data_IF_455834983183
#
_entry.id   IF_455834983183
#
_cell.length_a   1.000
_cell.length_b   1.000
_cell.length_c   1.000
_cell.angle_alpha   90.00
_cell.angle_beta   90.00
_cell.angle_gamma   90.00
#
_symmetry.space_group_name_H-M   'P 1'
#
loop_
_entity.id
_entity.type
_entity.pdbx_description
1 polymer ?
#
# COMPACT_ATOMS: atom_id res chain seq x y z
N UNK A 1 -18.85 79.81 -43.17
CA UNK A 1 -19.40 79.24 -41.63
C UNK A 1 -18.82 77.82 -41.55
N UNK A 2 -17.22 77.31 -41.66
CA UNK A 2 -16.50 76.36 -41.63
C UNK A 2 -17.01 75.58 -39.96
N UNK A 3 -17.48 74.52 -39.96
CA UNK A 3 -17.48 73.89 -38.54
C UNK A 3 -16.64 72.98 -38.06
N UNK A 4 -15.96 72.67 -37.02
CA UNK A 4 -14.70 72.18 -36.50
C UNK A 4 -15.45 70.55 -36.31
N UNK A 5 -14.66 69.52 -36.54
CA UNK A 5 -15.39 68.25 -36.49
C UNK A 5 -15.24 68.19 -34.83
N UNK A 6 -16.46 67.47 -34.27
CA UNK A 6 -15.75 67.02 -32.53
C UNK A 6 -14.85 66.11 -32.25
N UNK A 7 -13.90 66.60 -31.11
CA UNK A 7 -12.89 65.68 -30.63
C UNK A 7 -13.17 64.28 -30.05
N UNK A 8 -12.93 63.52 -30.85
CA UNK A 8 -13.47 62.04 -30.12
C UNK A 8 -12.70 61.34 -29.23
N UNK A 9 -11.80 61.94 -28.55
CA UNK A 9 -10.72 61.54 -27.92
C UNK A 9 -11.36 60.91 -26.16
N UNK A 10 -12.04 60.82 -25.78
CA UNK A 10 -12.61 60.36 -24.89
C UNK A 10 -13.38 58.64 -25.27
N UNK A 11 -13.06 58.20 -26.34
CA UNK A 11 -13.68 56.69 -26.81
C UNK A 11 -12.54 55.83 -26.14
N UNK A 12 -11.34 56.71 -26.22
CA UNK A 12 -10.03 55.81 -26.63
C UNK A 12 -9.50 55.33 -24.84
N UNK A 13 -10.05 55.61 -23.73
CA UNK A 13 -9.69 55.22 -22.36
C UNK A 13 -10.60 54.40 -22.10
N UNK A 14 -11.68 53.65 -22.40
CA UNK A 14 -12.33 53.06 -21.97
C UNK A 14 -12.08 51.69 -22.51
N UNK A 15 -11.95 51.84 -23.89
CA UNK A 15 -11.44 50.58 -24.71
C UNK A 15 -10.27 49.69 -24.18
N UNK A 16 -8.89 50.07 -23.75
CA UNK A 16 -7.87 49.30 -23.41
C UNK A 16 -7.82 49.13 -21.51
N UNK A 17 -9.21 49.22 -20.92
CA UNK A 17 -9.45 48.46 -19.62
C UNK A 17 -10.18 47.40 -20.21
N UNK A 18 -11.21 47.62 -21.29
CA UNK A 18 -12.41 46.24 -21.76
C UNK A 18 -11.52 45.05 -21.91
N UNK A 19 -9.96 45.50 -23.38
CA UNK A 19 -9.01 44.67 -23.62
C UNK A 19 -8.35 44.03 -22.39
N UNK A 20 -8.07 44.79 -21.36
CA UNK A 20 -6.98 43.67 -20.58
C UNK A 20 -8.40 43.14 -19.46
N UNK A 21 -9.58 43.79 -19.35
CA UNK A 21 -10.45 42.90 -18.58
C UNK A 21 -10.51 41.32 -18.96
N UNK A 22 -10.46 41.42 -20.72
CA UNK A 22 -10.82 40.31 -21.20
C UNK A 22 -9.60 39.38 -21.55
N UNK A 23 -8.30 39.72 -21.74
CA UNK A 23 -6.77 39.52 -21.57
C UNK A 23 -6.30 38.49 -20.34
N UNK A 24 -6.57 39.48 -19.55
CA UNK A 24 -6.61 38.97 -17.73
C UNK A 24 -7.14 37.33 -17.43
N UNK A 25 -8.52 37.15 -17.63
CA UNK A 25 -8.75 35.39 -17.25
C UNK A 25 -8.07 34.74 -18.35
N UNK A 26 -7.57 34.48 -19.46
CA UNK A 26 -7.33 33.85 -19.87
C UNK A 26 -5.92 33.80 -19.86
N UNK A 27 -4.94 35.08 -19.34
CA UNK A 27 -3.60 34.73 -18.72
C UNK A 27 -3.45 33.88 -17.73
N UNK A 28 -4.58 34.30 -16.85
CA UNK A 28 -4.69 33.39 -15.33
C UNK A 28 -4.92 31.95 -15.48
N UNK A 29 -6.34 31.83 -16.74
CA UNK A 29 -6.06 30.49 -17.13
C UNK A 29 -5.14 29.13 -17.57
N UNK A 30 -4.33 30.09 -18.42
CA UNK A 30 -3.00 29.78 -18.73
C UNK A 30 -1.82 29.75 -17.94
N UNK A 31 -1.74 30.27 -16.81
CA UNK A 31 -0.76 30.15 -15.23
C UNK A 31 -1.24 29.12 -14.56
N UNK A 32 -2.81 29.21 -14.44
CA UNK A 32 -3.24 27.78 -13.66
C UNK A 32 -3.02 26.77 -14.26
N UNK A 33 -3.54 26.75 -15.57
CA UNK A 33 -3.15 25.40 -16.35
C UNK A 33 -1.83 24.54 -16.23
N UNK A 34 -0.64 25.74 -16.63
CA UNK A 34 0.79 25.35 -16.37
C UNK A 34 1.13 24.91 -14.64
N UNK A 35 0.72 25.80 -13.87
CA UNK A 35 0.58 25.36 -12.49
C UNK A 35 0.28 24.23 -12.07
N UNK A 36 -1.12 23.78 -12.33
CA UNK A 36 -2.17 22.22 -11.93
C UNK A 36 -1.10 21.28 -12.93
N UNK A 37 -0.73 21.39 -14.27
CA UNK A 37 0.45 20.74 -15.28
C UNK A 37 1.61 20.19 -14.16
N UNK A 38 2.16 20.95 -13.77
CA UNK A 38 3.47 20.89 -13.32
C UNK A 38 3.56 20.35 -11.83
N UNK A 39 1.81 20.37 -11.05
CA UNK A 39 1.72 19.01 -10.15
C UNK A 39 1.62 17.64 -10.51
N UNK A 40 0.51 17.69 -11.62
CA UNK A 40 0.38 16.35 -11.81
C UNK A 40 2.04 15.68 -12.53
N UNK A 41 2.58 16.08 -13.09
CA UNK A 41 3.51 16.20 -13.91
C UNK A 41 5.15 15.63 -12.41
N UNK A 42 4.98 16.45 -11.56
CA UNK A 42 5.68 15.95 -10.69
C UNK A 42 4.95 14.72 -9.98
N UNK A 43 3.96 14.41 -9.68
CA UNK A 43 3.61 13.37 -8.88
C UNK A 43 3.79 12.38 -9.81
N UNK A 44 3.65 12.13 -11.09
CA UNK A 44 4.22 11.36 -12.30
C UNK A 44 5.64 10.93 -11.94
N UNK A 45 6.33 11.45 -11.64
CA UNK A 45 7.65 11.57 -11.97
C UNK A 45 7.93 11.32 -10.42
N UNK A 46 7.59 11.33 -9.74
CA UNK A 46 8.01 11.20 -8.12
C UNK A 46 7.42 9.40 -7.88
N UNK A 47 6.53 9.13 -8.47
CA UNK A 47 6.28 8.08 -8.57
C UNK A 47 6.86 6.78 -9.69
N UNK A 48 7.16 7.23 -10.29
CA UNK A 48 8.10 6.64 -10.87
C UNK A 48 9.61 6.06 -10.46
N UNK A 49 10.17 7.15 -9.78
CA UNK A 49 11.39 7.41 -9.24
C UNK A 49 11.15 6.86 -7.99
N UNK A 50 9.82 6.46 -7.36
CA UNK A 50 9.94 5.43 -6.12
C UNK A 50 9.65 4.30 -6.57
N UNK A 51 8.88 3.68 -7.84
CA UNK A 51 9.19 2.45 -8.12
C UNK A 51 10.65 1.82 -8.43
N UNK A 52 11.63 2.30 -9.01
CA UNK A 52 13.18 2.55 -9.52
C UNK A 52 13.63 2.08 -8.68
N UNK A 53 13.65 3.13 -7.53
CA UNK A 53 14.30 3.21 -5.96
C UNK A 53 13.91 2.03 -5.31
N UNK A 54 12.55 1.45 -5.43
CA UNK A 54 12.35 -0.09 -4.93
C UNK A 54 12.84 -1.24 -5.24
N UNK A 55 13.07 -1.16 -6.77
CA UNK A 55 13.18 -2.46 -7.81
C UNK A 55 14.46 -2.03 -7.79
N UNK A 56 15.33 -1.25 -7.64
CA UNK A 56 17.07 -1.49 -7.50
C UNK A 56 17.40 -2.00 -6.21
N UNK A 57 16.59 -1.62 -4.84
CA UNK A 57 16.52 -2.34 -3.76
C UNK A 57 16.54 -3.92 -3.59
N UNK A 58 15.16 -3.90 -4.16
CA UNK A 58 14.92 -5.64 -4.45
C UNK A 58 15.57 -6.56 -4.53
N UNK A 59 16.52 -5.94 -5.65
CA UNK A 59 17.41 -6.46 -6.55
C UNK A 59 18.56 -7.20 -5.95
N UNK A 60 19.15 -6.34 -4.96
CA UNK A 60 20.13 -6.77 -3.98
C UNK A 60 19.72 -7.87 -3.11
N UNK A 61 18.62 -8.29 -3.12
CA UNK A 61 18.39 -9.73 -2.04
C UNK A 61 18.88 -9.70 -0.14
N UNK A 62 18.63 -8.24 0.19
CA UNK A 62 18.96 -7.56 1.08
C UNK A 62 17.68 -7.37 2.07
N UNK A 63 18.00 -6.96 3.60
CA UNK A 63 16.93 -6.08 4.42
C UNK A 63 17.60 -5.34 5.10
N UNK A 64 16.77 -3.89 5.66
CA UNK A 64 17.63 -2.76 6.57
C UNK A 64 17.82 -3.81 7.55
N UNK A 65 18.68 -4.24 7.96
CA UNK A 65 19.69 -4.75 8.83
C UNK A 65 19.41 -3.45 9.96
N UNK A 66 20.21 -2.52 9.68
CA UNK A 66 20.15 -1.25 10.58
C UNK A 66 18.71 -0.88 11.04
N UNK A 67 17.66 -1.35 10.40
CA UNK A 67 16.07 -0.91 10.84
C UNK A 67 15.25 -2.37 11.71
N UNK A 68 15.78 -3.16 11.08
CA UNK A 68 14.88 -4.35 11.32
C UNK A 68 15.88 -5.95 11.89
N UNK A 69 15.63 -5.82 13.05
CA UNK A 69 16.27 -7.24 13.67
C UNK A 69 15.51 -8.60 13.42
N UNK A 70 15.40 -9.46 12.74
CA UNK A 70 15.34 -10.59 12.47
C UNK A 70 14.89 -11.72 13.74
N UNK A 71 15.54 -11.27 14.34
CA UNK A 71 15.52 -12.19 15.42
C UNK A 71 14.69 -11.94 17.23
N UNK A 72 14.07 -10.26 16.86
CA UNK A 72 13.81 -9.65 17.26
C UNK A 72 12.04 -9.51 16.99
N UNK A 73 12.32 -9.36 15.83
CA UNK A 73 10.42 -8.84 15.05
C UNK A 73 10.01 -10.57 14.77
N UNK A 74 11.02 -11.17 14.08
CA UNK A 74 10.64 -12.58 13.43
C UNK A 74 11.35 -13.51 14.19
N UNK A 75 11.14 -13.92 15.86
CA UNK A 75 11.98 -15.04 16.40
C UNK A 75 11.27 -16.64 15.64
N UNK A 76 12.16 -17.44 15.84
CA UNK A 76 11.81 -18.75 15.20
C UNK A 76 12.70 -19.25 16.96
N UNK A 77 10.84 -20.12 16.80
CA UNK A 77 11.14 -20.60 18.06
C UNK A 77 11.33 -22.39 18.24
N UNK A 78 10.84 -22.99 16.90
CA UNK A 78 10.73 -24.43 17.04
C UNK A 78 9.58 -24.26 17.95
N UNK A 79 8.89 -23.88 18.62
CA UNK A 79 7.78 -24.17 19.57
C UNK A 79 6.24 -24.15 18.61
N UNK A 80 5.53 -24.87 18.93
CA UNK A 80 4.47 -25.23 18.66
C UNK A 80 3.25 -23.67 19.05
N UNK A 81 3.36 -24.11 20.32
CA UNK A 81 2.83 -23.34 21.18
C UNK A 81 2.72 -21.98 20.71
N UNK A 82 4.50 -21.18 19.91
CA UNK A 82 4.79 -19.99 19.80
C UNK A 82 3.93 -19.24 18.16
N UNK A 83 3.79 -20.45 17.48
CA UNK A 83 3.07 -20.73 16.59
C UNK A 83 1.76 -20.41 16.10
N UNK A 84 1.27 -21.60 17.31
CA UNK A 84 -0.40 -21.38 17.70
C UNK A 84 -1.23 -22.12 16.78
N UNK A 85 -2.65 -21.70 16.43
CA UNK A 85 -3.42 -22.44 16.07
C UNK A 85 -3.89 -21.56 15.11
N UNK A 86 -3.87 -22.57 13.97
CA UNK A 86 -4.70 -22.32 12.26
C UNK A 86 -6.06 -21.84 12.56
N UNK A 87 -5.97 -20.37 11.66
CA UNK A 87 -7.61 -20.16 11.85
C UNK A 87 -8.02 -19.44 10.27
N UNK A 88 -9.07 -20.15 9.30
CA UNK A 88 -9.78 -19.97 8.47
C UNK A 88 -10.26 -18.90 8.11
N UNK A 89 -9.85 -17.83 7.68
CA UNK A 89 -10.46 -16.64 7.53
C UNK A 89 -11.45 -16.71 5.75
N UNK A 90 -12.70 -16.90 5.99
CA UNK A 90 -13.43 -16.77 4.67
C UNK A 90 -14.03 -15.19 5.26
N UNK A 91 -13.70 -14.93 3.69
CA UNK A 91 -13.86 -13.86 3.13
C UNK A 91 -15.22 -13.48 2.51
N UNK A 92 -15.70 -14.44 1.90
CA UNK A 92 -16.79 -15.03 1.18
C UNK A 92 -17.88 -15.62 1.35
N UNK A 93 -18.71 -15.63 2.14
CA UNK A 93 -19.81 -15.91 3.02
C UNK A 93 -20.98 -17.26 2.05
N UNK A 94 -20.95 -16.76 0.59
CA UNK A 94 -21.41 -17.32 -0.11
C UNK A 94 -20.28 -18.64 -0.77
N UNK A 95 -19.19 -18.19 -0.61
CA UNK A 95 -18.38 -18.89 -1.45
C UNK A 95 -17.15 -19.93 -0.45
N UNK A 96 -17.36 -20.57 0.34
CA UNK A 96 -16.29 -21.20 1.42
C UNK A 96 -14.85 -21.56 0.69
N UNK A 97 -14.82 -21.64 -0.73
CA UNK A 97 -13.39 -21.54 -1.43
C UNK A 97 -12.45 -20.46 -1.19
N UNK A 98 -13.06 -18.92 -0.88
CA UNK A 98 -12.30 -18.12 -0.92
C UNK A 98 -11.98 -17.78 0.61
N UNK A 99 -11.42 -18.14 0.82
CA UNK A 99 -10.90 -18.11 2.02
C UNK A 99 -9.64 -18.46 2.72
N UNK A 100 -8.60 -17.34 3.18
CA UNK A 100 -7.08 -17.84 3.51
C UNK A 100 -6.91 -18.33 4.99
N UNK A 101 -5.63 -19.31 4.88
CA UNK A 101 -5.46 -19.95 6.27
C UNK A 101 -4.45 -18.70 7.17
N UNK A 102 -4.66 -18.42 8.43
CA UNK A 102 -3.92 -17.52 8.93
C UNK A 102 -3.36 -18.43 10.62
N UNK A 103 -1.83 -17.89 11.18
CA UNK A 103 -1.63 -18.59 12.24
C UNK A 103 -1.73 -17.07 13.17
N UNK A 104 -2.39 -17.77 14.11
CA UNK A 104 -2.79 -16.66 15.33
C UNK A 104 -1.79 -17.45 16.80
N UNK A 105 -1.01 -17.30 17.89
CA UNK A 105 -0.58 -17.76 18.55
C UNK A 105 -1.77 -18.22 19.73
N UNK A 106 -2.82 -17.02 19.99
CA UNK A 106 -4.51 -16.55 20.44
C UNK A 106 -4.81 -15.62 19.49
N UNK A 107 -6.38 -16.32 19.85
CA UNK A 107 -7.39 -14.94 19.48
C UNK A 107 -7.53 -14.63 20.50
N UNK A 108 -8.07 -13.40 20.71
CA UNK A 108 -9.11 -12.65 21.68
C UNK A 108 -10.21 -11.81 21.09
N UNK A 109 -11.63 -11.90 21.44
CA UNK A 109 -12.31 -11.31 20.51
C UNK A 109 -12.51 -9.98 21.31
N UNK A 110 -11.57 -9.27 21.81
CA UNK A 110 -11.86 -7.73 22.60
C UNK A 110 -10.05 -7.49 22.26
N UNK A 111 -9.11 -8.23 22.42
CA UNK A 111 -8.14 -7.65 22.16
C UNK A 111 -7.38 -7.43 20.66
N UNK A 112 -7.92 -8.75 20.12
CA UNK A 112 -7.78 -9.22 18.85
C UNK A 112 -6.71 -10.52 18.68
N UNK A 113 -6.19 -10.36 17.67
CA UNK A 113 -5.25 -11.80 17.63
C UNK A 113 -3.71 -11.38 18.09
N UNK A 114 -3.12 -12.62 19.14
CA UNK A 114 -1.79 -11.98 19.67
C UNK A 114 -1.11 -13.00 18.64
N UNK A 115 -0.02 -12.82 18.02
CA UNK A 115 1.48 -12.83 16.57
C UNK A 115 2.44 -12.56 17.66
N UNK A 116 3.15 -13.81 16.93
CA UNK A 116 4.34 -14.09 17.42
C UNK A 116 5.42 -14.36 15.90
N UNK A 117 6.53 -14.06 15.74
CA UNK A 117 7.44 -14.41 14.80
C UNK A 117 6.85 -15.84 14.29
N UNK A 118 6.59 -16.48 14.89
CA UNK A 118 6.67 -18.39 14.82
C UNK A 118 5.15 -18.14 13.88
N UNK A 119 3.78 -17.47 14.59
CA UNK A 119 2.60 -17.12 13.66
C UNK A 119 2.82 -17.32 12.55
N UNK A 120 4.03 -15.53 12.48
CA UNK A 120 3.84 -15.08 11.17
C UNK A 120 4.42 -15.76 10.30
N UNK A 121 5.38 -16.15 10.08
CA UNK A 121 6.80 -17.53 9.66
C UNK A 121 5.82 -17.89 8.87
N UNK A 122 4.57 -18.82 9.75
CA UNK A 122 3.86 -19.63 9.65
C UNK A 122 2.66 -19.47 8.41
N UNK A 123 2.24 -18.64 8.70
CA UNK A 123 1.38 -17.85 7.80
C UNK A 123 1.42 -17.47 6.36
N UNK A 124 3.02 -16.96 6.60
CA UNK A 124 3.47 -16.71 5.03
C UNK A 124 4.00 -17.74 4.06
N UNK A 125 4.51 -18.80 5.34
CA UNK A 125 5.42 -20.31 4.70
C UNK A 125 3.92 -21.56 4.71
N UNK A 126 2.76 -21.38 4.49
CA UNK A 126 2.30 -22.60 4.41
C UNK A 126 1.81 -23.37 5.64
N UNK A 127 1.71 -22.62 7.00
CA UNK A 127 1.62 -23.69 8.12
C UNK A 127 2.89 -24.18 8.47
N UNK A 128 4.00 -24.21 8.03
CA UNK A 128 5.27 -24.84 7.67
C UNK A 128 5.87 -24.16 9.43
N UNK A 129 6.16 -25.21 10.42
CA UNK A 129 6.84 -25.05 11.77
C UNK A 129 8.01 -24.24 11.32
N UNK A 130 8.60 -22.84 12.04
CA UNK A 130 9.97 -22.78 11.93
C UNK A 130 10.69 -23.37 12.69
N UNK A 131 11.53 -23.66 11.92
CA UNK A 131 12.74 -24.30 12.65
C UNK A 131 14.09 -23.69 13.01
N UNK A 132 14.50 -23.26 13.65
CA UNK A 132 15.91 -23.04 14.22
C UNK A 132 16.98 -23.23 14.05
N UNK A 133 17.37 -24.66 13.30
CA UNK A 133 18.49 -25.57 13.16
C UNK A 133 18.43 -25.12 11.55
N UNK A 134 17.49 -24.70 10.27
CA UNK A 134 17.25 -24.90 9.20
C UNK A 134 17.72 -23.66 9.09
N UNK A 135 19.02 -23.13 8.43
CA UNK A 135 19.61 -22.04 7.77
C UNK A 135 18.73 -21.69 6.75
N UNK A 136 17.54 -22.66 5.88
CA UNK A 136 16.91 -21.87 4.99
C UNK A 136 15.70 -20.92 5.84
N UNK A 137 15.53 -21.53 6.87
CA UNK A 137 14.31 -21.03 7.82
C UNK A 137 14.50 -19.57 8.38
N UNK A 138 16.20 -19.28 8.31
CA UNK A 138 16.71 -17.87 8.58
C UNK A 138 16.65 -17.23 7.48
N UNK A 139 16.93 -17.77 6.27
CA UNK A 139 16.69 -17.06 4.89
C UNK A 139 15.31 -16.04 4.46
N UNK A 140 14.24 -17.51 4.73
CA UNK A 140 12.81 -17.24 4.84
C UNK A 140 12.25 -16.34 5.43
N UNK A 141 12.85 -15.97 6.75
CA UNK A 141 12.43 -14.97 7.83
C UNK A 141 13.12 -14.04 7.36
N UNK A 142 14.29 -13.35 6.80
CA UNK A 142 14.90 -13.10 5.86
C UNK A 142 14.60 -11.71 4.82
N UNK A 143 13.34 -12.95 4.09
CA UNK A 143 12.72 -12.48 2.68
C UNK A 143 11.51 -11.98 2.80
N UNK A 144 10.65 -11.99 4.41
CA UNK A 144 9.39 -11.15 5.34
C UNK A 144 10.16 -9.80 5.43
N UNK A 145 11.44 -9.84 6.01
CA UNK A 145 11.67 -8.59 6.15
C UNK A 145 11.81 -7.74 4.98
N UNK A 146 12.77 -8.22 4.15
CA UNK A 146 13.22 -7.84 2.64
C UNK A 146 11.59 -7.24 1.82
N UNK A 147 10.95 -7.46 2.12
CA UNK A 147 9.17 -6.93 1.60
C UNK A 147 8.60 -5.35 2.01
N UNK A 148 9.39 -5.87 3.79
CA UNK A 148 8.79 -4.39 4.76
C UNK A 148 9.85 -3.47 4.16
N UNK A 149 11.13 -3.63 3.88
CA UNK A 149 12.16 -2.88 3.67
C UNK A 149 12.30 -2.56 2.23
N UNK A 150 11.43 -3.50 1.77
CA UNK A 150 10.95 -2.82 -0.16
C UNK A 150 9.86 -1.64 0.00
N UNK A 151 9.07 -1.58 1.33
CA UNK A 151 8.26 -0.48 1.07
C UNK A 151 8.09 0.40 1.83
N UNK A 152 9.13 0.26 2.85
CA UNK A 152 10.05 1.92 3.24
C UNK A 152 10.64 2.29 2.08
N UNK A 153 11.58 1.71 1.21
CA UNK A 153 12.60 2.15 0.02
C UNK A 153 11.18 2.93 -0.72
N UNK A 154 10.38 2.30 -1.38
CA UNK A 154 9.55 2.74 -2.20
C UNK A 154 8.88 4.19 -1.39
N UNK A 155 8.69 4.38 -0.27
CA UNK A 155 8.16 5.53 0.61
C UNK A 155 8.69 6.44 0.38
N UNK A 156 10.32 6.33 0.61
CA UNK A 156 11.48 6.95 0.73
C UNK A 156 11.76 7.62 -0.99
N UNK A 157 11.46 7.17 -1.74
CA UNK A 157 11.46 7.43 -3.24
C UNK A 157 9.66 8.30 -3.65
N UNK A 158 9.06 8.27 -2.85
CA UNK A 158 7.67 8.90 -2.75
C UNK A 158 7.60 9.67 -1.99
N UNK A 159 8.56 10.60 -1.19
CA UNK A 159 8.87 11.77 -0.01
C UNK A 159 8.62 12.83 -0.87
N UNK A 160 8.49 13.13 -2.40
CA UNK A 160 8.10 14.28 -2.94
C UNK A 160 6.10 14.01 -2.80
N UNK A 161 5.71 13.50 -2.70
CA UNK A 161 4.66 13.34 -2.40
C UNK A 161 4.11 13.94 -0.99
N UNK A 162 2.87 14.65 -0.79
CA UNK A 162 2.52 14.37 0.73
C UNK A 162 1.89 13.30 1.78
N UNK A 163 2.70 12.49 1.44
CA UNK A 163 2.26 11.23 2.04
C UNK A 163 2.36 11.24 3.66
N UNK A 164 1.07 10.02 4.21
CA UNK A 164 1.49 9.96 5.55
C UNK A 164 2.35 9.24 6.24
N UNK A 165 2.74 9.30 7.57
CA UNK A 165 4.10 8.72 8.19
C UNK A 165 4.01 7.47 8.19
N UNK A 166 4.97 6.63 8.06
CA UNK A 166 4.90 4.86 7.46
C UNK A 166 4.62 4.65 9.00
N UNK A 167 3.43 3.52 9.13
CA UNK A 167 2.69 2.58 9.94
C UNK A 167 4.28 2.01 10.40
N UNK A 168 4.95 1.79 9.82
CA UNK A 168 5.91 0.49 10.07
C UNK A 168 6.78 1.11 11.75
N UNK A 169 6.28 0.84 12.52
CA UNK A 169 7.17 1.06 13.66
C UNK A 169 8.07 -0.02 14.10
N UNK A 170 8.58 -0.81 13.22
CA UNK A 170 9.40 -2.11 13.79
C UNK A 170 9.09 -2.56 14.85
N UNK A 171 7.79 -3.03 14.66
CA UNK A 171 6.84 -4.36 15.59
C UNK A 171 6.32 -5.56 14.88
N UNK A 172 6.37 -6.64 15.41
CA UNK A 172 6.29 -8.12 14.87
C UNK A 172 4.66 -7.20 14.40
N UNK A 173 3.68 -6.82 15.34
CA UNK A 173 2.63 -6.63 14.72
C UNK A 173 2.35 -5.73 13.30
N UNK A 174 3.37 -4.52 13.18
CA UNK A 174 3.46 -3.91 12.58
C UNK A 174 3.61 -4.44 10.68
N UNK A 175 4.67 -5.34 11.27
CA UNK A 175 4.57 -6.45 10.10
C UNK A 175 3.51 -6.97 9.80
N UNK A 176 2.76 -8.02 10.06
CA UNK A 176 1.50 -8.55 10.43
C UNK A 176 0.67 -7.78 9.97
N UNK A 177 0.31 -6.43 9.96
CA UNK A 177 -0.76 -5.61 9.90
C UNK A 177 -0.38 -5.36 8.08
N UNK A 178 1.08 -5.00 7.98
CA UNK A 178 1.50 -4.49 6.75
C UNK A 178 1.31 -5.73 5.84
N UNK A 179 1.53 -7.14 5.95
CA UNK A 179 1.06 -8.24 5.10
C UNK A 179 -0.60 -8.47 5.18
N UNK A 180 -1.09 -8.31 6.43
CA UNK A 180 -2.61 -8.68 6.38
C UNK A 180 -3.61 -7.66 5.79
N UNK A 181 -3.06 -5.91 5.82
CA UNK A 181 -4.35 -4.96 5.44
C UNK A 181 -4.15 -4.81 3.95
N UNK A 182 -3.48 -5.74 3.74
CA UNK A 182 -4.05 -5.87 1.76
C UNK A 182 -5.62 -6.82 2.03
N UNK A 183 -5.92 -7.17 2.76
CA UNK A 183 -7.29 -8.07 2.75
C UNK A 183 -8.10 -6.71 3.55
N UNK A 184 -7.88 -5.67 3.99
CA UNK A 184 -9.01 -5.12 4.47
C UNK A 184 -9.96 -4.37 3.07
N UNK A 185 -11.52 -4.24 3.18
CA UNK A 185 -11.80 -3.93 1.80
C UNK A 185 -12.68 -2.58 2.04
N UNK A 186 -12.96 -1.66 1.09
CA UNK A 186 -11.46 -1.51 0.44
C UNK A 186 -9.91 -1.33 1.14
N UNK A 187 -8.88 -1.55 0.45
CA UNK A 187 -7.46 -0.99 1.32
C UNK A 187 -8.39 -0.10 2.21
N UNK A 188 -7.92 0.23 3.45
CA UNK A 188 -8.18 1.13 4.42
C UNK A 188 -7.35 2.86 3.78
N UNK A 189 -8.68 3.60 3.75
CA UNK A 189 -8.16 4.85 3.11
C UNK A 189 -7.91 4.61 1.83
N UNK A 190 -8.22 3.98 0.96
CA UNK A 190 -7.60 4.43 -0.83
C UNK A 190 -8.61 5.43 -1.06
N UNK A 191 -9.44 5.89 -0.50
CA UNK A 191 -10.09 6.98 -0.97
C UNK A 191 -9.90 8.32 -0.07
N UNK A 192 -8.69 8.32 0.23
CA UNK A 192 -7.87 9.45 0.92
C UNK A 192 -7.19 9.76 0.72
N UNK A 193 -6.74 11.45 0.78
CA UNK A 193 -5.67 11.80 0.14
C UNK A 193 -4.39 11.65 1.02
N UNK A 194 -3.20 11.59 -0.17
CA UNK A 194 -2.05 10.90 0.42
C UNK A 194 -1.96 9.60 0.39
N UNK A 195 -2.82 8.66 -0.04
CA UNK A 195 -2.75 7.63 0.19
C UNK A 195 -1.67 6.60 -1.00
N UNK A 196 -0.88 5.63 -0.45
CA UNK A 196 -0.29 5.48 -1.09
C UNK A 196 0.07 3.91 -1.08
N UNK A 197 0.25 3.09 -1.97
CA UNK A 197 0.30 1.35 -1.31
C UNK A 197 1.37 0.97 -2.32
N UNK A 198 2.19 -0.10 -2.13
CA UNK A 198 3.26 -1.46 -2.64
C UNK A 198 2.71 -2.35 -2.26
N UNK A 199 2.14 -2.54 -3.61
CA UNK A 199 1.93 -4.16 -4.07
C UNK A 199 3.10 -5.51 -4.66
N UNK A 200 3.23 -6.25 -4.01
CA UNK A 200 4.52 -7.46 -4.35
C UNK A 200 4.04 -8.48 -4.93
N UNK A 201 3.22 -8.70 -6.04
CA UNK A 201 2.92 -9.89 -6.67
C UNK A 201 4.23 -11.04 -6.83
N UNK A 202 3.73 -12.16 -6.52
CA UNK A 202 4.62 -12.90 -6.09
C UNK A 202 3.94 -14.53 -7.34
N UNK A 203 5.21 -15.10 -8.12
CA UNK A 203 4.40 -16.07 -9.21
C UNK A 203 5.34 -17.86 -8.17
N UNK A 204 5.02 -17.72 -6.68
CA UNK A 204 5.68 -18.61 -6.02
C UNK A 204 4.47 -19.43 -5.82
N UNK A 205 4.71 -20.64 -6.06
CA UNK A 205 3.86 -21.89 -5.98
C UNK A 205 3.48 -21.82 -4.55
N UNK A 206 2.54 -22.99 -4.37
CA UNK A 206 2.21 -23.35 -2.87
C UNK A 206 3.47 -24.34 -2.09
N UNK A 207 3.79 -24.11 -0.98
CA UNK A 207 4.83 -25.02 -0.46
C UNK A 207 4.30 -26.15 0.04
N UNK A 208 2.82 -26.00 1.50
CA UNK A 208 2.38 -26.82 1.31
C UNK A 208 1.33 -27.42 0.89
N UNK A 209 0.80 -28.88 1.37
CA UNK A 209 -0.41 -29.57 0.35
C UNK A 209 -1.65 -29.45 0.62
N UNK A 210 -1.85 -28.88 1.58
CA UNK A 210 -3.20 -28.66 2.37
C UNK A 210 -3.35 -26.67 2.00
N UNK A 211 -2.65 -26.10 1.23
CA UNK A 211 -2.72 -25.15 1.10
C UNK A 211 -3.56 -24.95 -0.37
N UNK A 212 -4.70 -24.14 -0.20
CA UNK A 212 -5.34 -23.91 -1.99
C UNK A 212 -4.98 -22.32 -1.73
N UNK A 213 -5.41 -22.08 -3.29
CA UNK A 213 -5.56 -21.20 -3.96
C UNK A 213 -6.57 -20.28 -3.30
N UNK A 214 -6.54 -18.78 -3.46
CA UNK A 214 -7.95 -18.03 -2.79
C UNK A 214 -8.80 -18.09 -3.86
N UNK A 215 -8.61 -18.10 -5.21
CA UNK A 215 -9.59 -18.61 -6.40
C UNK A 215 -8.98 -19.19 -7.30
N UNK A 216 -10.13 -20.19 -7.65
CA UNK A 216 -10.03 -21.25 -8.39
C UNK A 216 -9.15 -20.94 -9.54
N UNK A 217 -8.91 -20.16 -10.31
CA UNK A 217 -8.08 -19.75 -11.42
C UNK A 217 -6.69 -18.89 -10.88
N UNK A 218 -6.76 -18.84 -9.94
CA UNK A 218 -5.37 -17.89 -9.47
C UNK A 218 -4.39 -18.92 -8.61
N UNK A 219 -3.27 -19.03 -8.61
CA UNK A 219 -2.07 -20.37 -7.50
C UNK A 219 -1.97 -19.17 -6.65
N UNK A 220 -2.45 -18.29 -6.21
CA UNK A 220 -2.00 -17.40 -5.24
C UNK A 220 -2.99 -17.28 -4.04
N UNK A 221 -2.34 -17.28 -2.84
CA UNK A 221 -2.94 -16.76 -1.40
C UNK A 221 -3.44 -15.45 -1.19
N UNK A 222 -2.33 -14.49 -2.00
CA UNK A 222 -2.79 -13.36 -1.33
C UNK A 222 -3.91 -12.42 -2.79
N UNK A 223 -4.89 -12.09 -2.39
CA UNK A 223 -5.41 -11.51 -3.83
C UNK A 223 -5.15 -10.02 -3.01
N UNK A 224 -5.45 -8.86 -3.65
CA UNK A 224 -6.10 -7.58 -3.94
C UNK A 224 -7.17 -7.32 -4.78
N UNK A 225 -7.95 -6.49 -3.57
CA UNK A 225 -9.18 -5.65 -4.18
C UNK A 225 -8.94 -4.94 -4.20
N UNK A 226 -9.08 -4.18 -5.38
CA UNK A 226 -9.06 -2.50 -5.84
C UNK A 226 -9.96 -1.91 -5.46
N UNK A 227 -11.42 -2.25 -5.88
CA UNK A 227 -12.36 -1.37 -5.90
C UNK A 227 -13.65 -2.45 -5.25
N UNK A 228 -14.71 -2.24 -4.53
CA UNK A 228 -15.34 -2.66 -3.99
C UNK A 228 -16.36 -3.62 -4.71
N UNK A 229 -16.68 -3.21 -6.18
CA UNK A 229 -17.45 -3.57 -7.10
C UNK A 229 -16.45 -5.11 -7.93
N UNK A 230 -15.25 -5.55 -7.53
CA UNK A 230 -14.21 -6.43 -7.63
C UNK A 230 -15.13 -7.65 -6.39
N UNK A 231 -15.45 -7.30 -5.38
CA UNK A 231 -16.29 -7.79 -4.15
C UNK A 231 -17.51 -9.00 -5.38
N UNK A 232 -16.55 -10.37 -4.82
CA UNK A 232 -17.82 -11.12 -5.10
C UNK A 232 -18.92 -11.15 -3.32
N UNK A 233 -20.15 -10.89 -3.38
CA UNK A 233 -21.20 -10.45 -2.65
C UNK A 233 -20.62 -11.51 -1.65
N UNK A 234 -19.98 -10.96 -0.46
CA UNK A 234 -19.35 -12.00 0.86
C UNK A 234 -18.87 -11.58 1.33
N UNK A 235 -17.83 -10.16 1.35
CA UNK A 235 -16.85 -9.88 2.34
C UNK A 235 -17.89 -8.67 3.04
N UNK A 236 -17.87 -9.18 4.00
CA UNK A 236 -18.63 -8.24 5.15
C UNK A 236 -18.29 -7.80 6.43
N UNK A 237 -16.96 -7.68 6.54
CA UNK A 237 -16.67 -6.74 7.93
C UNK A 237 -15.69 -6.11 7.58
N UNK A 238 -16.43 -4.48 7.65
CA UNK A 238 -15.30 -3.17 7.00
C UNK A 238 -14.09 -3.28 8.47
N UNK A 239 -13.49 -3.10 8.14
CA UNK A 239 -12.23 -3.01 9.15
C UNK A 239 -12.14 -1.47 9.40
N UNK A 240 -12.52 -0.78 10.28
CA UNK A 240 -12.32 0.62 11.05
C UNK A 240 -11.12 0.28 11.81
N UNK A 241 -10.51 0.80 11.11
CA UNK A 241 -8.63 0.83 11.78
C UNK A 241 -8.83 1.94 13.35
N UNK A 242 -8.42 1.81 13.66
CA UNK A 242 -7.77 2.06 15.22
C UNK A 242 -7.39 3.55 14.66
N UNK A 243 -7.50 4.62 14.62
CA UNK A 243 -7.32 5.87 14.38
C UNK A 243 -7.75 6.85 13.08
#
# INVERSE_FOLDING_TARGET
>A
MYKSPPDTTLRRRGQTLAEFALTLPLLLLLIFGVIEFGRIFQAWVTIENSAREAIRYTTTGQYDKDRYDVNALLPCTGDPAERGNRYRINFDFDNPSHAVDVWFKNYDPVNGPSITGDSIFSTWYDGIQCDPGSPEHLEWRQDILRLVSIYDVARRGAAGLALERSQQNGTTQAIFNMMTALWDEPMPRSNQRSYFSVMVCSSRGFLGRDSRPYMPDFPTRFATIFEDDDLSAGFSTPYEPPY
#
